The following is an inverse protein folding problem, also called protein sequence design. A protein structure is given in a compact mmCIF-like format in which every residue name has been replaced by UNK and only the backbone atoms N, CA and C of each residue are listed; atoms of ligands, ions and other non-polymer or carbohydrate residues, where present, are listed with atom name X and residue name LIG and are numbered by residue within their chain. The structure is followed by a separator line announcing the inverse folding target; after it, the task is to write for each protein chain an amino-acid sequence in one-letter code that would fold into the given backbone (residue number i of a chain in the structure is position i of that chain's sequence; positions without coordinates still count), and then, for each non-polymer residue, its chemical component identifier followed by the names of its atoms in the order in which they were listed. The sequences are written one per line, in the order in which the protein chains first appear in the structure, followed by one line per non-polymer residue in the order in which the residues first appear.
data_IF_433739275976
#
_entry.id   IF_433739275976
#
_cell.length_a   1.000
_cell.length_b   1.000
_cell.length_c   1.000
_cell.angle_alpha   90.00
_cell.angle_beta   90.00
_cell.angle_gamma   90.00
#
_symmetry.space_group_name_H-M   'P 1'
#
loop_
_entity.id
_entity.type
_entity.pdbx_description
1 polymer ?
#
# COMPACT_ATOMS: atom_id res chain seq x y z
N UNK A 1 30.31 -55.56 -40.67
CA UNK A 1 29.84 -56.21 -38.75
C UNK A 1 30.70 -54.98 -38.24
N UNK A 2 30.48 -54.53 -36.95
CA UNK A 2 29.40 -53.50 -36.72
C UNK A 2 29.53 -52.32 -36.80
N UNK A 3 28.85 -51.02 -37.46
CA UNK A 3 27.40 -50.50 -36.67
C UNK A 3 27.96 -49.46 -35.65
N UNK A 4 27.56 -48.31 -35.85
CA UNK A 4 26.93 -46.97 -35.42
C UNK A 4 27.30 -46.78 -34.18
N UNK A 5 27.48 -45.52 -33.56
CA UNK A 5 26.79 -44.77 -33.17
C UNK A 5 28.02 -42.99 -33.20
N UNK A 6 27.64 -41.97 -34.04
CA UNK A 6 28.28 -40.88 -33.87
C UNK A 6 27.12 -39.83 -33.16
N UNK A 7 26.88 -39.80 -32.03
CA UNK A 7 25.83 -38.65 -30.64
C UNK A 7 26.40 -37.39 -31.48
N UNK A 8 25.53 -36.86 -32.52
CA UNK A 8 25.01 -35.75 -32.28
C UNK A 8 24.04 -35.36 -30.99
N UNK A 9 24.93 -34.82 -30.72
CA UNK A 9 23.95 -34.15 -28.96
C UNK A 9 23.97 -32.48 -29.33
N UNK A 10 23.03 -32.18 -29.89
CA UNK A 10 21.96 -30.86 -30.32
C UNK A 10 22.49 -30.06 -29.26
N UNK A 11 22.69 -28.30 -29.50
CA UNK A 11 22.51 -27.36 -28.92
C UNK A 11 21.48 -27.18 -28.49
N UNK A 12 20.98 -27.34 -26.88
CA UNK A 12 19.79 -26.18 -26.69
C UNK A 12 19.70 -26.48 -25.37
N UNK A 13 21.27 -25.94 -24.37
CA UNK A 13 21.16 -25.79 -23.05
C UNK A 13 21.56 -24.00 -22.83
N UNK A 14 20.73 -23.30 -22.97
CA UNK A 14 20.42 -22.04 -22.44
C UNK A 14 19.15 -21.08 -22.14
N UNK A 15 18.84 -20.95 -21.35
CA UNK A 15 17.55 -20.09 -20.59
C UNK A 15 16.41 -21.03 -20.43
N UNK A 16 16.03 -21.34 -19.63
CA UNK A 16 14.79 -21.56 -18.73
C UNK A 16 14.51 -20.79 -17.70
N UNK A 17 14.31 -19.43 -18.35
CA UNK A 17 12.91 -18.66 -17.17
C UNK A 17 11.66 -19.49 -17.79
N UNK A 18 10.52 -19.79 -17.19
CA UNK A 18 9.62 -20.62 -17.49
C UNK A 18 8.96 -19.88 -18.66
N UNK A 19 8.83 -20.06 -19.87
CA UNK A 19 8.11 -18.65 -20.80
C UNK A 19 7.07 -18.79 -20.25
N UNK A 20 6.34 -19.58 -19.89
CA UNK A 20 5.08 -19.03 -19.21
C UNK A 20 4.60 -17.91 -18.32
N UNK A 21 5.93 -17.70 -17.42
CA UNK A 21 6.35 -16.65 -16.30
C UNK A 21 6.83 -15.49 -17.30
N UNK A 22 7.32 -15.43 -18.63
CA UNK A 22 7.55 -14.86 -19.46
C UNK A 22 6.18 -13.94 -20.00
N UNK A 23 5.82 -14.97 -20.65
CA UNK A 23 3.92 -14.82 -21.09
C UNK A 23 2.91 -13.98 -19.76
N UNK A 24 3.12 -14.58 -18.84
CA UNK A 24 1.97 -14.32 -17.60
C UNK A 24 2.70 -12.35 -17.55
N UNK A 25 4.16 -12.28 -17.20
CA UNK A 25 4.26 -10.57 -17.12
C UNK A 25 3.95 -9.89 -18.39
N UNK A 26 4.21 -10.38 -19.88
CA UNK A 26 3.80 -9.86 -20.36
C UNK A 26 2.22 -9.46 -20.65
N UNK A 27 1.77 -10.14 -20.22
CA UNK A 27 -0.35 -10.28 -20.27
C UNK A 27 -0.16 -8.86 -19.03
N UNK A 28 0.07 -9.31 -18.23
CA UNK A 28 0.34 -8.33 -16.82
C UNK A 28 0.48 -6.71 -17.49
N UNK A 29 1.80 -6.55 -17.48
CA UNK A 29 2.27 -5.02 -18.45
C UNK A 29 0.92 -4.58 -19.28
N UNK A 30 0.88 -5.78 -20.10
CA UNK A 30 -0.13 -5.14 -21.48
C UNK A 30 -1.33 -4.59 -20.56
N UNK A 31 -2.21 -5.18 -19.45
CA UNK A 31 -3.09 -4.84 -18.92
C UNK A 31 -3.12 -3.41 -18.31
N UNK A 32 -1.93 -3.46 -17.62
CA UNK A 32 -1.83 -2.26 -17.19
C UNK A 32 -1.09 -1.17 -17.82
N UNK A 33 -0.91 -1.01 -19.40
CA UNK A 33 -0.50 -0.18 -20.19
C UNK A 33 -2.09 0.69 -20.44
N UNK A 34 -3.03 -0.89 -21.10
CA UNK A 34 -4.27 -0.05 -21.22
C UNK A 34 -4.82 1.43 -20.32
N UNK A 35 -4.52 0.75 -19.18
CA UNK A 35 -5.11 1.75 -18.12
C UNK A 35 -4.06 2.99 -17.90
N UNK A 36 -2.96 2.79 -17.78
CA UNK A 36 -1.52 3.89 -17.69
C UNK A 36 -1.44 5.16 -18.89
N UNK A 37 -1.66 4.58 -20.25
CA UNK A 37 -1.00 5.12 -21.12
C UNK A 37 -2.47 6.14 -21.93
N UNK A 38 -3.42 6.25 -21.44
CA UNK A 38 -4.31 7.31 -21.54
C UNK A 38 -4.34 8.12 -20.21
N UNK A 39 -3.89 8.10 -18.89
CA UNK A 39 -3.78 9.32 -18.09
C UNK A 39 -2.43 10.12 -18.22
N UNK A 40 -1.63 9.64 -19.34
CA UNK A 40 -0.04 10.48 -19.43
C UNK A 40 -1.19 12.30 -20.06
N UNK A 41 -0.87 13.00 -19.17
CA UNK A 41 -1.08 14.57 -19.67
C UNK A 41 -0.54 15.44 -20.45
N UNK A 42 0.95 14.99 -21.05
CA UNK A 42 1.31 14.80 -21.86
C UNK A 42 1.01 14.56 -23.22
N UNK A 43 0.49 15.15 -24.09
CA UNK A 43 0.37 14.68 -25.71
C UNK A 43 1.33 14.36 -26.48
N UNK A 44 2.78 14.96 -26.37
CA UNK A 44 3.64 14.33 -26.70
C UNK A 44 4.58 12.94 -26.65
N UNK A 45 4.21 13.35 -24.93
CA UNK A 45 5.12 11.85 -24.25
C UNK A 45 3.92 10.84 -24.60
N UNK A 46 2.81 11.53 -24.45
CA UNK A 46 1.49 10.43 -24.98
C UNK A 46 1.99 9.51 -25.94
N UNK A 47 1.76 10.68 -27.31
CA UNK A 47 2.43 9.95 -28.64
C UNK A 47 3.13 8.97 -28.83
N UNK A 48 4.36 9.90 -28.07
CA UNK A 48 5.72 8.39 -28.00
C UNK A 48 5.73 7.50 -27.08
N UNK A 49 5.19 7.26 -26.01
CA UNK A 49 4.59 6.19 -25.37
C UNK A 49 3.95 5.12 -26.35
N UNK A 50 2.93 5.35 -26.67
CA UNK A 50 2.21 4.47 -27.82
C UNK A 50 3.09 4.27 -28.97
N UNK A 51 3.55 4.79 -29.68
CA UNK A 51 4.32 4.71 -30.64
C UNK A 51 5.59 3.34 -30.04
N UNK A 52 6.65 3.59 -29.14
CA UNK A 52 7.11 2.50 -28.27
C UNK A 52 6.03 1.22 -27.87
N UNK A 53 5.04 0.88 -27.27
CA UNK A 53 4.24 0.07 -27.47
C UNK A 53 3.91 -0.57 -28.58
N UNK A 54 3.50 0.19 -29.34
CA UNK A 54 3.57 -0.72 -30.89
C UNK A 54 4.43 -1.34 -31.16
N UNK A 55 5.49 -0.53 -31.05
CA UNK A 55 6.86 -1.10 -31.07
C UNK A 55 6.97 -2.46 -30.66
N UNK A 56 7.26 -2.72 -28.87
CA UNK A 56 7.13 -3.67 -28.43
C UNK A 56 6.11 -4.50 -28.55
N UNK A 57 5.22 -4.22 -29.40
CA UNK A 57 3.79 -5.40 -29.81
C UNK A 57 4.44 -6.32 -30.62
N UNK A 58 5.13 -5.21 -31.83
CA UNK A 58 4.95 -5.92 -32.70
C UNK A 58 6.02 -7.54 -33.30
N UNK A 59 5.01 -8.26 -34.10
CA UNK A 59 5.29 -9.57 -34.35
C UNK A 59 6.56 -9.97 -34.41
N UNK A 60 8.22 -8.86 -34.55
CA UNK A 60 9.42 -8.90 -34.84
C UNK A 60 9.81 -9.67 -32.70
N UNK A 61 9.20 -8.93 -32.01
CA UNK A 61 9.15 -9.16 -30.27
C UNK A 61 8.40 -10.33 -29.88
N UNK A 62 7.25 -10.75 -30.68
CA UNK A 62 6.71 -12.04 -30.06
C UNK A 62 8.04 -13.30 -30.17
N UNK A 63 9.07 -13.23 -30.92
CA UNK A 63 9.64 -14.58 -30.38
C UNK A 63 10.29 -15.02 -29.25
N UNK A 64 10.44 -15.63 -28.78
CA UNK A 64 11.31 -16.49 -27.58
C UNK A 64 12.53 -15.79 -26.98
N UNK A 65 13.69 -15.21 -28.37
CA UNK A 65 14.79 -14.77 -28.29
C UNK A 65 14.26 -13.27 -27.83
N UNK A 66 13.27 -12.74 -27.93
CA UNK A 66 13.28 -10.95 -27.46
C UNK A 66 12.12 -11.25 -26.32
N UNK A 67 11.86 -12.13 -25.50
CA UNK A 67 10.62 -11.74 -24.84
C UNK A 67 11.01 -11.28 -23.58
N UNK A 68 12.25 -11.67 -22.91
CA UNK A 68 12.89 -10.88 -21.59
C UNK A 68 13.16 -9.42 -21.94
N UNK A 69 13.68 -9.09 -23.36
CA UNK A 69 14.22 -7.83 -23.74
C UNK A 69 12.91 -7.02 -23.51
N UNK A 70 11.84 -7.49 -24.46
CA UNK A 70 10.36 -6.90 -24.35
C UNK A 70 10.13 -6.61 -23.41
N UNK A 71 9.95 -7.69 -22.51
CA UNK A 71 9.29 -7.27 -20.74
C UNK A 71 9.94 -6.38 -19.87
N UNK A 72 11.36 -6.68 -20.17
CA UNK A 72 12.06 -5.06 -18.93
C UNK A 72 11.51 -3.63 -20.11
N UNK A 73 11.85 -3.81 -21.44
CA UNK A 73 11.17 -2.29 -21.62
C UNK A 73 9.45 -2.18 -20.91
N UNK A 74 8.74 -3.01 -21.30
CA UNK A 74 7.29 -2.64 -21.13
C UNK A 74 6.77 -2.85 -19.12
N UNK A 75 8.08 -3.11 -18.60
CA UNK A 75 7.97 -2.82 -17.22
C UNK A 75 8.92 -1.28 -17.04
N UNK A 76 10.02 -1.18 -17.93
CA UNK A 76 9.90 0.29 -17.45
C UNK A 76 9.55 1.67 -18.06
N UNK A 77 8.52 1.08 -18.91
CA UNK A 77 7.67 2.11 -19.53
C UNK A 77 6.30 1.90 -18.46
N UNK A 78 5.44 1.10 -17.52
CA UNK A 78 4.84 0.60 -17.00
C UNK A 78 5.65 1.78 -15.68
N UNK A 79 6.51 1.13 -14.91
CA UNK A 79 6.96 2.05 -14.26
C UNK A 79 7.12 3.38 -14.32
N UNK A 80 8.02 3.84 -15.34
CA UNK A 80 7.78 5.37 -15.57
C UNK A 80 6.22 5.89 -15.94
N UNK A 81 5.38 5.32 -16.39
CA UNK A 81 3.83 5.96 -16.24
C UNK A 81 3.30 5.90 -14.81
N UNK A 82 3.78 5.17 -14.09
CA UNK A 82 3.63 5.54 -12.49
C UNK A 82 3.89 5.95 -11.79
N UNK A 83 5.10 6.69 -12.28
CA UNK A 83 5.96 7.66 -11.10
C UNK A 83 5.59 9.17 -12.49
N UNK A 84 5.17 9.29 -13.29
CA UNK A 84 4.65 10.08 -14.00
C UNK A 84 6.10 10.95 -14.61
N UNK A 85 7.13 9.67 -14.91
CA UNK A 85 8.69 9.96 -15.32
C UNK A 85 9.02 9.79 -16.14
N UNK A 86 8.77 10.18 -17.74
CA UNK A 86 9.11 9.81 -18.51
C UNK A 86 10.29 10.73 -19.60
N UNK A 87 11.15 9.67 -19.44
CA UNK A 87 12.97 10.38 -19.30
C UNK A 87 13.69 8.88 -20.14
N UNK A 88 14.69 9.40 -20.52
CA UNK A 88 15.92 8.75 -21.10
C UNK A 88 15.27 8.68 -22.81
N UNK A 89 15.44 7.14 -22.95
CA UNK A 89 15.23 6.53 -24.09
C UNK A 89 13.60 6.61 -24.31
N UNK A 90 13.05 6.51 -23.34
CA UNK A 90 11.28 6.83 -23.34
C UNK A 90 10.79 8.30 -24.20
N UNK A 91 11.71 9.05 -24.01
CA UNK A 91 11.39 10.76 -24.94
C UNK A 91 11.85 10.69 -26.61
N UNK A 92 12.74 9.33 -26.65
CA UNK A 92 12.96 9.71 -27.99
C UNK A 92 11.49 8.64 -28.94
N UNK A 93 11.71 8.76 -30.26
CA UNK A 93 11.07 7.93 -30.90
C UNK A 93 11.40 6.42 -31.07
N UNK A 94 10.95 4.77 -31.20
CA UNK A 94 11.95 3.78 -30.48
C UNK A 94 12.26 3.65 -32.00
N UNK A 95 13.67 3.04 -32.54
CA UNK A 95 14.60 2.52 -33.29
C UNK A 95 13.29 1.78 -34.57
N UNK A 96 13.54 1.94 -35.55
CA UNK A 96 13.13 1.46 -36.47
C UNK A 96 13.81 -0.75 -36.57
N UNK A 97 15.32 -0.52 -35.91
CA UNK A 97 16.08 -1.93 -35.86
C UNK A 97 16.01 -2.39 -34.74
N UNK A 98 17.41 -2.76 -34.52
CA UNK A 98 17.27 -3.34 -32.76
C UNK A 98 17.20 -1.98 -31.87
N UNK A 99 16.54 -3.07 -30.65
CA UNK A 99 16.61 -2.37 -29.87
C UNK A 99 17.47 -1.89 -28.96
N UNK A 100 17.70 -1.09 -27.93
CA UNK A 100 18.97 -0.42 -27.86
C UNK A 100 19.28 -1.72 -26.82
N UNK A 101 20.24 -1.77 -26.04
CA UNK A 101 20.79 -2.72 -25.24
C UNK A 101 20.47 -1.70 -23.43
N UNK A 102 19.88 -2.98 -22.72
CA UNK A 102 18.99 -2.53 -21.62
C UNK A 102 19.77 -1.90 -20.76
N UNK A 103 21.00 -1.73 -20.26
CA UNK A 103 22.28 -0.66 -19.74
C UNK A 103 22.03 1.02 -20.49
N UNK A 104 21.66 1.16 -21.72
CA UNK A 104 21.48 1.99 -22.16
C UNK A 104 19.88 3.10 -21.72
N UNK A 105 18.94 1.99 -21.27
CA UNK A 105 17.56 2.60 -20.49
C UNK A 105 18.20 2.51 -18.96
N UNK A 106 18.07 3.79 -18.93
CA UNK A 106 19.01 3.88 -17.33
C UNK A 106 17.57 4.43 -17.07
N UNK A 107 16.92 3.33 -16.37
CA UNK A 107 15.83 3.83 -14.83
C UNK A 107 16.81 5.27 -14.47
N UNK A 108 15.68 6.68 -14.75
CA UNK A 108 15.92 7.50 -13.60
C UNK A 108 16.76 7.45 -12.38
N UNK A 109 17.66 7.54 -11.94
CA UNK A 109 18.40 7.26 -10.71
C UNK A 109 17.34 8.02 -9.74
N UNK A 110 16.06 7.55 -9.01
CA UNK A 110 15.39 8.15 -8.60
C UNK A 110 15.86 8.48 -7.32
N UNK A 111 15.57 9.85 -7.34
CA UNK A 111 16.10 10.45 -5.34
C UNK A 111 14.99 10.09 -4.75
N UNK A 112 15.15 9.73 -3.68
CA UNK A 112 14.84 9.02 -2.57
C UNK A 112 13.46 10.14 -2.58
N UNK A 113 12.33 9.56 -2.48
CA UNK A 113 11.00 10.42 -2.19
C UNK A 113 11.64 10.45 -0.60
N UNK A 114 10.84 11.77 0.02
CA UNK A 114 11.34 12.77 1.05
C UNK A 114 10.11 11.42 2.58
N UNK A 115 9.42 10.36 1.94
CA UNK A 115 9.33 9.69 3.24
C UNK A 115 9.71 8.45 3.31
N UNK A 116 10.76 7.96 2.39
CA UNK A 116 11.92 7.06 2.49
C UNK A 116 13.43 7.52 3.24
N UNK A 117 13.27 8.59 3.10
CA UNK A 117 14.58 9.62 4.15
C UNK A 117 13.89 10.05 5.63
N UNK A 118 12.72 10.02 5.78
CA UNK A 118 12.34 10.49 7.19
C UNK A 118 12.48 9.43 8.00
N UNK A 119 13.10 9.95 9.29
CA UNK A 119 13.42 8.84 10.34
C UNK A 119 12.51 8.98 12.00
N UNK A 120 11.80 9.39 11.34
CA UNK A 120 10.58 9.42 12.82
C UNK A 120 10.36 8.24 13.43
N UNK A 121 10.08 6.77 13.04
CA UNK A 121 10.25 5.61 13.21
C UNK A 121 11.02 5.89 14.27
N UNK A 122 12.66 5.90 13.63
CA UNK A 122 13.99 5.54 14.18
C UNK A 122 13.62 6.08 15.23
N UNK A 123 13.76 7.56 15.04
CA UNK A 123 13.60 8.77 16.38
C UNK A 123 12.82 8.46 17.17
N UNK A 124 11.51 7.89 17.21
CA UNK A 124 10.10 7.24 18.34
C UNK A 124 11.15 5.67 19.04
N UNK A 125 11.54 4.99 18.33
CA UNK A 125 11.90 3.70 19.17
C UNK A 125 13.05 4.27 19.91
N UNK A 126 13.94 5.56 19.75
CA UNK A 126 15.20 6.00 20.89
C UNK A 126 14.77 6.65 21.57
N UNK A 127 13.44 7.42 21.54
CA UNK A 127 12.98 7.75 22.57
C UNK A 127 12.55 7.19 23.69
N UNK A 128 11.71 5.78 23.54
CA UNK A 128 11.62 4.97 24.35
C UNK A 128 12.26 4.40 25.16
N UNK A 129 11.72 3.96 26.67
CA UNK A 129 12.27 3.45 27.82
C UNK A 129 12.37 2.47 27.30
N UNK A 130 13.25 1.57 27.60
CA UNK A 130 13.76 0.32 27.91
C UNK A 130 12.07 -0.78 28.44
N UNK A 131 11.66 -0.20 29.20
CA UNK A 131 10.87 -0.98 29.39
C UNK A 131 9.60 -1.17 28.56
N UNK A 132 9.89 -0.24 27.71
CA UNK A 132 8.09 -0.44 26.59
C UNK A 132 9.01 -0.73 25.25
N UNK A 133 10.80 -1.26 25.03
CA UNK A 133 11.33 -1.08 24.05
C UNK A 133 11.09 -2.65 22.89
N UNK A 134 10.26 -3.80 23.32
CA UNK A 134 9.69 -4.36 22.42
C UNK A 134 8.18 -5.23 22.71
N UNK A 135 7.33 -4.75 22.24
CA UNK A 135 6.04 -5.56 22.35
C UNK A 135 6.10 -7.08 22.17
N UNK A 136 5.54 -8.02 23.06
CA UNK A 136 5.60 -9.67 22.80
C UNK A 136 4.90 -9.94 21.79
N UNK A 137 4.88 -10.58 21.19
CA UNK A 137 4.61 -11.57 20.26
C UNK A 137 3.09 -12.39 20.78
N UNK A 138 2.32 -12.34 20.49
CA UNK A 138 0.92 -12.56 20.82
C UNK A 138 0.50 -13.90 19.55
N UNK A 139 1.25 -14.66 19.13
CA UNK A 139 1.14 -15.08 18.18
C UNK A 139 1.56 -16.49 17.98
N UNK A 140 3.10 -16.43 18.78
CA UNK A 140 4.09 -17.52 18.81
C UNK A 140 4.71 -17.28 20.17
N UNK A 141 4.37 -18.52 20.37
CA UNK A 141 5.05 -18.63 22.32
C UNK A 141 6.88 -18.07 22.24
N UNK A 142 7.33 -18.65 21.19
CA UNK A 142 8.92 -18.28 21.52
C UNK A 142 9.02 -16.97 20.96
N UNK A 143 10.41 -16.22 21.20
CA UNK A 143 10.84 -15.49 20.69
C UNK A 143 11.53 -15.30 19.07
N UNK A 144 10.39 -14.41 18.79
CA UNK A 144 10.62 -14.55 16.92
C UNK A 144 11.19 -13.88 16.42
N UNK A 145 12.36 -12.88 17.20
CA UNK A 145 13.00 -11.87 17.07
C UNK A 145 14.28 -12.55 15.66
N UNK A 146 14.43 -14.44 16.09
CA UNK A 146 15.70 -15.27 15.69
C UNK A 146 15.49 -15.39 14.55
N UNK A 147 15.17 -14.89 13.01
CA UNK A 147 14.11 -15.60 11.61
C UNK A 147 15.27 -14.78 10.84
N UNK A 148 15.10 -15.20 9.65
CA UNK A 148 15.79 -14.77 8.45
C UNK A 148 15.00 -13.92 8.26
N UNK A 149 15.15 -12.48 7.81
CA UNK A 149 14.82 -11.50 7.20
C UNK A 149 14.17 -11.68 5.97
N UNK A 150 12.96 -11.96 5.33
CA UNK A 150 12.66 -11.99 3.63
C UNK A 150 12.03 -10.58 3.07
N UNK A 151 12.26 -10.68 1.62
CA UNK A 151 11.77 -9.18 0.94
C UNK A 151 10.26 -8.95 1.49
N UNK A 152 9.56 -9.72 1.58
CA UNK A 152 8.39 -9.56 2.43
C UNK A 152 8.44 -8.70 3.64
N UNK A 153 8.92 -9.07 4.53
CA UNK A 153 9.34 -8.44 6.14
C UNK A 153 9.67 -6.77 5.59
N UNK A 154 10.61 -6.41 4.66
CA UNK A 154 10.94 -4.98 4.17
C UNK A 154 9.67 -4.43 3.57
N UNK A 155 8.99 -4.84 2.56
CA UNK A 155 7.97 -4.51 2.39
C UNK A 155 6.81 -3.90 3.32
N UNK A 156 6.71 -4.62 3.98
CA UNK A 156 5.77 -4.32 5.52
C UNK A 156 6.26 -3.34 6.43
N UNK A 157 7.93 -3.58 6.57
CA UNK A 157 8.24 -2.13 6.95
C UNK A 157 8.37 -0.93 6.09
N UNK A 158 8.35 -0.94 5.16
CA UNK A 158 8.70 -0.01 4.01
C UNK A 158 7.15 0.70 3.49
N UNK A 159 5.79 -0.28 4.23
CA UNK A 159 4.83 -0.01 4.05
C UNK A 159 4.28 1.19 5.55
N UNK A 160 5.05 0.48 6.79
CA UNK A 160 4.37 1.13 7.49
C UNK A 160 5.22 2.43 7.98
N UNK A 161 6.33 2.42 7.62
CA UNK A 161 7.20 3.91 7.18
C UNK A 161 6.62 4.97 6.58
N UNK A 162 5.90 4.26 5.52
CA UNK A 162 5.05 5.53 4.68
C UNK A 162 3.69 5.51 5.72
N UNK A 163 2.70 4.85 5.95
CA UNK A 163 1.86 5.52 6.52
C UNK A 163 1.83 6.21 7.78
N UNK A 164 3.39 5.75 8.66
CA UNK A 164 3.34 6.62 9.16
C UNK A 164 4.26 8.27 9.29
N UNK A 165 4.26 8.21 7.58
CA UNK A 165 5.01 9.64 7.72
C UNK A 165 3.15 10.30 6.95
N UNK A 166 2.87 9.82 6.85
CA UNK A 166 1.44 10.17 5.76
C UNK A 166 0.70 10.55 7.21
N UNK A 167 0.89 10.22 8.61
CA UNK A 167 -0.09 10.40 9.52
C UNK A 167 0.31 11.56 10.46
N UNK A 168 1.55 11.93 10.60
CA UNK A 168 2.63 13.41 10.69
C UNK A 168 1.56 14.32 10.35
N UNK A 169 1.43 15.26 9.46
CA UNK A 169 0.39 16.04 9.25
C UNK A 169 -0.96 15.89 9.88
N UNK A 170 -1.70 15.11 9.83
CA UNK A 170 -3.00 14.99 10.14
C UNK A 170 -2.57 14.82 11.75
N UNK A 171 -2.22 14.01 12.50
CA UNK A 171 -1.92 14.62 14.01
C UNK A 171 -2.05 15.86 14.43
N UNK A 172 -1.20 16.63 13.74
CA UNK A 172 -0.68 18.27 14.29
C UNK A 172 -2.39 18.64 13.60
N UNK A 173 -2.92 18.58 12.73
CA UNK A 173 -4.78 18.80 12.50
C UNK A 173 -5.55 18.58 13.56
N UNK A 174 -5.52 17.70 14.55
CA UNK A 174 -6.64 17.58 15.64
C UNK A 174 -6.67 18.54 16.33
N UNK A 175 -7.86 18.74 16.57
CA UNK A 175 -8.34 20.15 17.45
C UNK A 175 -8.37 19.85 18.76
N UNK A 176 -8.45 18.65 19.13
CA UNK A 176 -8.88 18.19 20.60
C UNK A 176 -7.22 17.92 20.98
N UNK A 177 -6.85 18.17 22.26
CA UNK A 177 -6.02 17.95 22.98
C UNK A 177 -5.55 16.33 23.10
N UNK A 178 -6.88 15.26 23.71
CA UNK A 178 -7.08 14.52 24.23
C UNK A 178 -6.95 13.43 23.20
N UNK A 179 -7.42 13.92 21.62
CA UNK A 179 -7.39 13.25 20.14
C UNK A 179 -5.46 13.15 20.04
N UNK A 180 -5.07 14.43 20.09
CA UNK A 180 -3.75 14.11 19.78
C UNK A 180 -2.81 13.42 20.84
N UNK A 181 -3.19 13.12 22.18
CA UNK A 181 -2.71 12.60 22.99
C UNK A 181 -2.90 10.89 22.76
N UNK A 182 -4.39 10.57 22.51
CA UNK A 182 -4.54 8.91 21.97
C UNK A 182 -3.91 8.82 20.59
N UNK A 183 -4.11 9.64 19.66
CA UNK A 183 -3.63 9.27 18.12
C UNK A 183 -1.76 9.28 18.54
N UNK A 184 -1.10 10.16 19.26
CA UNK A 184 0.31 10.03 19.86
C UNK A 184 0.92 8.61 20.51
N UNK A 185 -0.38 8.26 21.26
CA UNK A 185 0.01 6.97 22.12
C UNK A 185 -0.13 5.92 21.22
N UNK A 186 -0.75 5.70 20.67
CA UNK A 186 -0.92 4.70 19.54
C UNK A 186 -0.03 4.27 18.75
N UNK A 187 0.59 5.92 18.05
CA UNK A 187 1.67 5.71 17.26
C UNK A 187 2.71 5.36 18.20
N UNK A 188 3.36 5.61 19.49
CA UNK A 188 4.20 5.17 19.66
C UNK A 188 4.11 3.75 20.10
N UNK A 189 2.49 3.40 20.44
CA UNK A 189 2.71 1.70 20.61
C UNK A 189 2.88 1.10 19.31
N UNK A 190 2.50 1.54 17.95
CA UNK A 190 2.95 0.87 16.71
C UNK A 190 4.19 0.59 15.99
N UNK A 191 4.89 2.15 16.56
CA UNK A 191 6.39 1.67 16.46
C UNK A 191 7.28 0.76 17.81
N UNK A 192 6.33 0.49 18.78
CA UNK A 192 7.32 -0.69 19.51
C UNK A 192 7.03 -1.98 18.58
N UNK A 193 6.63 -2.45 17.81
CA UNK A 193 6.57 -3.60 16.71
C UNK A 193 7.76 -3.06 15.77
N UNK A 194 9.18 -3.99 15.86
CA UNK A 194 10.13 -2.99 14.90
C UNK A 194 10.23 -4.14 13.91
N UNK A 195 11.76 -3.98 13.51
CA UNK A 195 11.83 -4.79 11.84
C UNK A 195 12.61 -6.00 12.14
N UNK A 196 12.39 -6.55 13.32
CA UNK A 196 12.85 -8.09 13.85
C UNK A 196 11.57 -8.71 14.28
N UNK A 197 10.17 -8.00 14.12
CA UNK A 197 8.98 -8.89 14.65
C UNK A 197 8.68 -9.81 13.58
N UNK A 198 7.73 -10.79 14.07
CA UNK A 198 7.76 -11.68 12.93
C UNK A 198 6.81 -10.79 11.82
N UNK A 199 5.83 -11.55 10.55
CA UNK A 199 5.58 -10.81 9.53
C UNK A 199 3.70 -10.51 10.11
N UNK A 200 3.72 -11.29 11.00
CA UNK A 200 1.84 -11.41 11.44
C UNK A 200 1.72 -10.48 12.43
N UNK A 201 2.52 -9.76 13.54
CA UNK A 201 2.75 -8.88 14.02
C UNK A 201 3.12 -7.37 13.48
N UNK A 202 4.10 -7.72 12.33
CA UNK A 202 3.99 -6.27 11.36
C UNK A 202 2.93 -6.31 10.46
N UNK A 203 2.03 -7.47 10.07
CA UNK A 203 0.89 -7.35 9.47
C UNK A 203 -0.25 -6.68 10.42
N UNK A 204 -0.58 -7.04 11.68
CA UNK A 204 -1.34 -6.17 12.61
C UNK A 204 -1.15 -4.92 12.73
N UNK A 205 0.34 -4.40 13.02
CA UNK A 205 0.91 -3.13 13.14
C UNK A 205 0.33 -2.43 12.06
N UNK A 206 0.75 -2.83 10.63
CA UNK A 206 0.33 -2.01 8.97
C UNK A 206 -1.64 -1.69 9.52
N UNK A 207 -1.90 -3.05 9.85
CA UNK A 207 -3.89 -3.02 9.67
C UNK A 207 -4.23 -1.81 10.89
N UNK A 208 -3.40 -1.62 11.86
CA UNK A 208 -4.26 -0.68 12.87
C UNK A 208 -3.35 0.88 12.37
N UNK A 209 -1.88 0.61 11.55
CA UNK A 209 -1.50 2.06 10.79
C UNK A 209 -2.69 2.33 9.94
N UNK A 210 -2.97 1.98 9.31
CA UNK A 210 -3.72 2.16 8.14
C UNK A 210 -5.39 2.58 8.45
N UNK A 211 -5.85 1.93 9.72
CA UNK A 211 -7.08 2.49 10.31
C UNK A 211 -6.75 3.49 10.87
N UNK A 212 -5.76 4.01 11.54
CA UNK A 212 -5.34 4.80 12.37
C UNK A 212 -5.48 6.46 11.39
N UNK A 213 -4.66 5.67 10.28
CA UNK A 213 -4.39 6.83 8.78
C UNK A 213 -6.10 7.34 8.44
N UNK A 214 -6.71 6.26 8.71
CA UNK A 214 -8.28 6.61 7.70
C UNK A 214 -8.46 8.16 8.79
N UNK A 215 -9.19 7.34 10.17
CA UNK A 215 -9.49 8.16 11.28
C UNK A 215 -8.55 9.70 11.24
N UNK A 216 -7.56 9.65 11.09
CA UNK A 216 -6.86 11.29 11.13
C UNK A 216 -7.08 11.36 9.82
N UNK A 217 -7.55 11.02 8.72
CA UNK A 217 -7.80 11.74 7.89
C UNK A 217 -9.24 12.91 8.09
N UNK A 218 -10.11 11.92 8.55
CA UNK A 218 -11.34 12.65 9.25
C UNK A 218 -11.05 13.46 10.76
N UNK A 219 -10.10 13.62 10.56
CA UNK A 219 -9.83 14.57 11.75
C UNK A 219 -10.19 14.37 13.11
N UNK A 220 -10.58 12.92 13.27
CA UNK A 220 -11.06 12.38 14.49
C UNK A 220 -10.41 10.95 14.74
N UNK A 221 -10.58 10.58 16.11
CA UNK A 221 -10.31 9.52 16.90
C UNK A 221 -11.25 8.68 17.62
N UNK A 222 -11.71 7.95 16.71
CA UNK A 222 -12.86 6.88 16.60
C UNK A 222 -12.59 5.58 17.16
N UNK A 223 -13.39 4.78 17.29
CA UNK A 223 -13.44 2.82 17.14
C UNK A 223 -12.02 2.33 18.01
N UNK A 224 -10.97 1.43 17.82
CA UNK A 224 -10.65 0.81 18.78
C UNK A 224 -9.47 2.02 19.51
N UNK A 225 -9.37 3.42 18.85
CA UNK A 225 -8.46 4.36 19.31
C UNK A 225 -9.06 5.15 20.06
N UNK A 226 -10.25 5.09 20.99
CA UNK A 226 -10.84 5.95 21.35
C UNK A 226 -10.35 5.11 22.84
N UNK A 227 -9.88 4.22 22.79
CA UNK A 227 -8.87 3.70 24.40
C UNK A 227 -7.27 4.19 24.08
N UNK A 228 -6.54 4.37 25.20
CA UNK A 228 -5.48 3.71 25.08
C UNK A 228 -5.06 2.67 25.22
N UNK A 229 -4.12 2.36 24.45
CA UNK A 229 -3.50 1.10 24.31
C UNK A 229 -2.24 0.59 25.26
N UNK A 230 -2.52 -0.83 25.09
CA UNK A 230 -1.77 -1.27 26.40
C UNK A 230 -0.55 -1.59 25.64
N UNK A 231 0.36 -1.38 26.56
CA UNK A 231 1.94 -1.21 25.89
C UNK A 231 2.52 -2.77 26.40
N UNK A 232 1.73 -3.39 27.28
CA UNK A 232 2.40 -4.83 28.00
C UNK A 232 2.17 -5.63 27.29
N UNK A 233 0.57 -6.00 26.74
CA UNK A 233 0.26 -6.58 26.03
C UNK A 233 -0.01 -6.80 24.43
N UNK A 234 0.09 -7.74 23.86
CA UNK A 234 0.32 -8.49 22.68
C UNK A 234 -0.95 -7.28 21.85
N UNK A 235 -0.78 -7.11 20.83
CA UNK A 235 -1.57 -6.16 19.91
C UNK A 235 -2.23 -7.44 19.20
N UNK A 236 -3.74 -7.21 19.81
CA UNK A 236 -5.05 -8.40 19.05
C UNK A 236 -5.17 -7.83 17.38
N UNK A 237 -5.73 -8.90 16.60
CA UNK A 237 -6.00 -8.48 15.15
C UNK A 237 -6.77 -7.45 15.76
N UNK A 238 -6.71 -6.45 13.84
CA UNK A 238 -7.90 -5.29 14.30
C UNK A 238 -9.16 -5.56 14.59
N UNK A 239 -9.98 -6.75 13.54
CA UNK A 239 -10.68 -6.47 13.24
C UNK A 239 -11.28 -7.26 14.60
N UNK A 240 -10.91 -7.76 15.52
CA UNK A 240 -11.50 -8.52 16.92
C UNK A 240 -11.34 -6.90 17.75
N UNK A 241 -10.20 -6.24 17.73
CA UNK A 241 -10.45 -5.04 18.58
C UNK A 241 -11.56 -3.56 18.43
N UNK A 242 -11.96 -3.98 16.32
CA UNK A 242 -13.16 -3.20 16.29
C UNK A 242 -14.29 -3.88 16.60
N UNK A 243 -14.68 -5.56 17.23
CA UNK A 243 -15.86 -5.64 17.35
C UNK A 243 -15.89 -5.25 19.34
N UNK A 244 -14.77 -5.53 19.44
CA UNK A 244 -14.74 -5.04 21.01
C UNK A 244 -15.14 -3.42 20.94
N UNK A 245 -14.90 -2.41 20.19
CA UNK A 245 -15.22 -1.03 20.50
C UNK A 245 -16.42 -1.09 20.29
N UNK A 246 -17.17 -1.80 19.11
CA UNK A 246 -18.19 -1.76 18.73
C UNK A 246 -19.32 -1.96 19.75
N UNK A 247 -18.80 -3.11 20.33
CA UNK A 247 -19.87 -3.48 21.60
C UNK A 247 -19.91 -2.30 22.48
N UNK A 248 -18.79 -1.80 22.95
CA UNK A 248 -18.51 -0.64 24.03
C UNK A 248 -19.00 0.76 23.63
N UNK A 249 -18.91 0.74 21.93
CA UNK A 249 -19.00 2.74 22.06
C UNK A 249 -19.94 2.07 20.94
N UNK A 250 -21.12 1.79 20.66
CA UNK A 250 -21.86 1.46 19.63
C UNK A 250 -22.68 3.01 19.33
N UNK A 251 -22.11 3.00 17.93
CA UNK A 251 -22.30 4.71 17.19
C UNK A 251 -23.88 5.05 17.71
N UNK A 252 -24.65 4.36 18.15
CA UNK A 252 -26.45 3.84 18.09
C UNK A 252 -26.64 4.89 19.67
N UNK A 253 -25.78 4.53 20.60
CA UNK A 253 -25.49 5.11 22.24
C UNK A 253 -25.86 7.00 21.93
N UNK A 254 -27.30 7.35 22.26
CA UNK A 254 -27.66 8.47 22.46
C UNK A 254 -26.51 9.38 23.29
N UNK A 255 -25.57 8.21 24.67
CA UNK A 255 -24.98 8.87 25.86
C UNK A 255 -23.47 8.65 25.32
N UNK A 256 -23.01 8.36 24.25
CA UNK A 256 -21.86 8.70 24.02
C UNK A 256 -20.95 9.85 24.10
N UNK A 257 -20.02 9.75 24.19
CA UNK A 257 -18.82 11.22 24.05
C UNK A 257 -19.34 11.87 22.73
N UNK A 258 -19.05 11.03 21.45
CA UNK A 258 -19.69 11.30 20.18
C UNK A 258 -20.68 12.25 20.14
N UNK A 259 -21.89 11.05 20.44
CA UNK A 259 -23.31 11.97 20.40
C UNK A 259 -23.08 13.06 20.85
N UNK A 260 -22.64 13.29 22.38
CA UNK A 260 -22.90 14.91 23.14
C UNK A 260 -22.10 15.32 22.20
N UNK A 261 -20.73 15.49 21.78
CA UNK A 261 -19.66 16.18 21.16
C UNK A 261 -20.58 16.43 19.14
N UNK A 262 -21.01 16.06 19.10
CA UNK A 262 -21.87 16.00 17.87
C UNK A 262 -23.00 16.92 18.19
N UNK A 263 -23.95 16.60 18.89
CA UNK A 263 -25.16 17.68 19.82
C UNK A 263 -24.29 19.05 20.36
N UNK A 264 -22.77 18.89 21.07
CA UNK A 264 -22.76 20.12 20.60
C UNK A 264 -22.17 21.52 19.80
N UNK A 265 -21.61 20.51 19.06
CA UNK A 265 -21.41 21.71 17.61
C UNK A 265 -22.66 21.80 16.87
N UNK A 266 -23.80 21.39 17.15
CA UNK A 266 -25.22 21.69 16.46
C UNK A 266 -25.57 23.27 16.57
N UNK A 267 -25.90 23.81 15.34
CA UNK A 267 -26.36 25.18 15.49
C UNK A 267 -27.42 25.37 16.92
N UNK A 268 -27.23 26.77 17.33
CA UNK A 268 -28.10 26.62 18.44
C UNK A 268 -29.75 27.24 18.05
N UNK A 269 -30.79 26.49 18.29
CA UNK A 269 -32.12 26.06 17.79
C UNK A 269 -32.90 27.51 19.02
N UNK A 270 -32.84 28.08 18.11
CA UNK A 270 -34.04 29.39 18.90
C UNK A 270 -35.37 28.90 19.31
N UNK A 271 -35.80 28.04 18.76
CA UNK A 271 -37.55 27.59 19.18
C UNK A 271 -37.33 26.33 18.64
N UNK A 272 -38.22 25.20 19.22
CA UNK A 272 -38.54 23.81 18.70
C UNK A 272 -37.69 22.85 19.57
N UNK A 273 -38.54 21.18 18.97
CA UNK A 273 -38.26 20.05 20.07
C UNK A 273 -36.81 19.83 18.02
N UNK A 274 -35.40 19.07 18.33
CA UNK A 274 -35.12 18.93 17.15
C UNK A 274 -34.83 17.22 18.18
N UNK A 275 -34.78 16.24 16.93
CA UNK A 275 -34.50 14.72 16.88
C UNK A 275 -33.41 14.75 15.89
N UNK A 276 -32.46 14.15 16.55
CA UNK A 276 -31.02 13.70 16.01
C UNK A 276 -31.38 12.12 15.48
N UNK A 277 -31.10 11.41 14.84
CA UNK A 277 -31.29 9.61 14.52
C UNK A 277 -30.54 9.60 13.86
N UNK A 278 -29.30 8.66 14.49
CA UNK A 278 -28.22 8.19 13.97
C UNK A 278 -28.81 6.88 13.03
N UNK A 279 -28.71 6.69 11.69
CA UNK A 279 -28.98 5.67 10.93
C UNK A 279 -27.54 4.99 10.13
N UNK A 280 -27.82 3.63 11.44
CA UNK A 280 -26.60 2.50 10.84
C UNK A 280 -27.35 1.62 10.16
N UNK A 281 -26.79 1.09 8.62
CA UNK A 281 -27.51 0.00 7.79
C UNK A 281 -26.70 0.02 6.45
N UNK A 282 -27.25 -1.22 5.87
CA UNK A 282 -26.51 -1.03 4.65
C UNK A 282 -28.05 0.23 3.95
N UNK A 283 -27.47 1.08 3.36
CA UNK A 283 -28.76 1.81 2.50
C UNK A 283 -28.96 0.68 1.26
N UNK A 284 -29.94 -0.75 1.99
CA UNK A 284 -30.86 -1.15 1.33
C UNK A 284 -31.84 -0.47 0.37
N UNK A 285 -31.49 -0.41 -1.07
CA UNK A 285 -31.83 0.67 -1.66
C UNK A 285 -33.50 -0.07 -2.10
N UNK A 286 -34.20 0.34 -1.27
CA UNK A 286 -35.54 0.06 -1.04
C UNK A 286 -36.19 0.91 -1.89
N UNK A 287 -36.64 0.66 -3.33
CA UNK A 287 -37.50 1.59 -3.94
C UNK A 287 -38.95 2.27 -3.54
N UNK A 288 -38.90 3.17 -2.89
CA UNK A 288 -39.80 4.08 -2.45
C UNK A 288 -40.51 4.65 -3.50
N UNK A 289 -40.52 4.41 -4.98
CA UNK A 289 -40.57 4.48 -5.46
C UNK A 289 -42.16 3.39 -6.41
N UNK A 290 -42.44 2.34 -6.17
CA UNK A 290 -43.31 1.92 -6.13
C UNK A 290 -44.66 1.55 -6.17
N UNK A 291 -44.97 2.70 -4.92
CA UNK A 291 -46.75 2.66 -4.51
C UNK A 291 -47.07 3.86 -4.73
N UNK A 292 -47.20 4.04 -6.14
CA UNK A 292 -47.98 5.51 -6.77
C UNK A 292 -48.97 4.78 -7.98
N UNK A 293 -49.49 3.77 -8.23
CA UNK A 293 -50.23 3.03 -9.32
C UNK A 293 -51.52 2.83 -8.01
#
# INVERSE_FOLDING_TARGET
MENESVSTDDSSGCCLMNEQDLDTEFIYYSILLKNLVPSISNEKDRTNIKAWVERLFSPEYQSCLFNEKRNKYLLHIVLSLMNDDISGILKLTPPKGALPPLELVKMCSREEAEWETDKLWEEMVKSMEPSMSSMKCGIHSEDCTQRDVTIADSLLDSEFRFLLYLAKPYISLLSHPDDKLHAASWTQTLCSIREGSCPAMKGIRNDYMQALCGYLQDLRITGPFQEFPCMTDPLVPLHEAVQCSAEKYSFTNPTSCEANNFLNNQPAFNNGAVCFLAVSGELLSSNILDSAN
#
